data_IF_853566097554
#
_entry.id   IF_853566097554
#
_cell.length_a   1.000
_cell.length_b   1.000
_cell.length_c   1.000
_cell.angle_alpha   90.00
_cell.angle_beta   90.00
_cell.angle_gamma   90.00
#
_symmetry.space_group_name_H-M   'P 1'
#
loop_
_entity.id
_entity.type
_entity.pdbx_description
1 polymer ?
#
# COMPACT_ATOMS: atom_id res chain seq x y z
N UNK A 1 10.87 23.69 8.67
CA UNK A 1 9.60 24.09 8.54
C UNK A 1 8.72 22.82 8.28
N UNK A 2 7.92 22.79 8.59
CA UNK A 2 6.95 21.77 8.38
C UNK A 2 5.89 22.08 6.76
N UNK A 3 5.87 21.20 5.85
CA UNK A 3 4.47 21.93 5.05
C UNK A 3 3.64 21.83 5.22
N UNK A 4 3.03 23.09 4.46
CA UNK A 4 1.75 23.62 4.59
C UNK A 4 0.30 23.02 4.07
N UNK A 5 0.90 22.00 2.29
CA UNK A 5 0.41 21.11 1.66
C UNK A 5 1.23 20.25 1.13
N UNK A 6 0.38 19.28 0.98
CA UNK A 6 0.74 18.18 -0.39
C UNK A 6 0.33 18.03 -1.53
N UNK A 7 1.13 17.62 -2.42
CA UNK A 7 0.30 17.18 -3.37
C UNK A 7 1.34 16.66 -4.55
N UNK A 8 0.25 15.87 -5.77
CA UNK A 8 1.03 15.34 -6.96
C UNK A 8 1.40 13.80 -6.27
N UNK A 9 1.09 12.62 -6.62
CA UNK A 9 1.87 11.35 -6.01
C UNK A 9 2.99 11.01 -7.00
N UNK A 10 3.88 10.32 -6.15
CA UNK A 10 5.48 10.31 -7.25
C UNK A 10 5.55 8.55 -6.59
N UNK A 11 6.64 8.39 -6.84
CA UNK A 11 7.42 6.92 -6.56
C UNK A 11 6.79 6.00 -5.54
N UNK A 12 5.89 5.09 -6.35
CA UNK A 12 4.51 3.95 -5.97
C UNK A 12 5.94 3.01 -6.23
N UNK A 13 6.18 2.34 -5.12
CA UNK A 13 6.78 1.28 -5.17
C UNK A 13 5.95 -0.09 -4.64
N UNK A 14 6.29 -1.12 -4.30
CA UNK A 14 5.68 -2.01 -3.46
C UNK A 14 7.35 -3.34 -3.46
N UNK A 15 7.00 -4.14 -2.07
CA UNK A 15 7.71 -4.91 -2.03
C UNK A 15 6.83 -5.93 -1.07
N UNK A 16 7.12 -7.09 -1.86
CA UNK A 16 6.05 -8.38 -1.30
C UNK A 16 6.61 -8.65 0.10
N UNK A 17 5.41 -8.83 0.91
CA UNK A 17 5.68 -9.49 2.17
C UNK A 17 6.24 -11.39 2.41
N UNK A 18 6.74 -11.45 3.45
CA UNK A 18 7.08 -12.64 3.93
C UNK A 18 6.80 -12.66 5.63
N UNK A 19 5.69 -13.53 5.66
CA UNK A 19 5.76 -13.91 7.04
C UNK A 19 6.54 -15.18 7.44
N UNK A 20 7.02 -15.41 8.46
CA UNK A 20 7.27 -17.21 8.69
C UNK A 20 7.13 -17.18 9.98
N UNK A 21 6.37 -18.28 10.62
CA UNK A 21 6.72 -18.17 11.97
C UNK A 21 7.34 -19.42 12.52
N UNK A 22 8.12 -19.23 13.22
CA UNK A 22 9.39 -20.16 13.77
C UNK A 22 9.61 -20.05 15.48
N UNK A 23 9.16 -21.75 16.20
CA UNK A 23 8.98 -21.58 17.07
C UNK A 23 7.88 -20.22 18.07
N UNK A 24 6.75 -20.23 17.34
CA UNK A 24 5.41 -19.82 17.51
C UNK A 24 6.47 -18.00 17.57
N UNK A 25 7.34 -17.52 17.18
CA UNK A 25 7.53 -16.11 17.02
C UNK A 25 7.38 -15.90 15.75
N UNK A 26 6.27 -14.79 15.44
CA UNK A 26 6.05 -14.82 13.65
C UNK A 26 7.33 -13.54 13.21
N UNK A 27 7.93 -13.75 12.29
CA UNK A 27 8.72 -12.87 11.91
C UNK A 27 8.34 -12.31 10.75
N UNK A 28 8.80 -11.07 10.04
CA UNK A 28 7.92 -10.31 8.69
C UNK A 28 9.43 -9.93 8.43
N UNK A 29 9.20 -10.42 7.07
CA UNK A 29 10.40 -9.75 5.91
C UNK A 29 10.17 -9.16 4.64
N UNK A 30 10.90 -8.27 3.91
CA UNK A 30 10.44 -7.54 2.94
C UNK A 30 11.34 -7.58 1.92
N UNK A 31 10.65 -7.97 0.81
CA UNK A 31 11.81 -7.85 -0.44
C UNK A 31 11.97 -6.50 -0.69
N UNK A 32 13.02 -6.19 -1.98
CA UNK A 32 13.59 -4.77 -1.89
C UNK A 32 12.21 -4.26 -2.62
N UNK A 33 11.98 -2.91 -2.47
CA UNK A 33 11.05 -2.05 -2.83
C UNK A 33 11.28 -2.02 -4.93
N UNK A 34 10.14 -2.77 -5.07
CA UNK A 34 10.48 -2.28 -6.76
C UNK A 34 9.01 -1.04 -7.50
N UNK A 35 9.87 -0.51 -7.90
CA UNK A 35 9.19 1.03 -8.78
C UNK A 35 7.71 0.19 -9.57
N UNK A 36 6.67 1.18 -9.43
CA UNK A 36 5.27 1.20 -10.14
C UNK A 36 5.45 2.09 -10.96
N UNK A 37 5.57 2.44 -12.01
CA UNK A 37 5.57 3.99 -12.23
C UNK A 37 4.31 3.90 -13.38
N UNK A 38 3.88 5.23 -13.46
CA UNK A 38 2.60 6.29 -13.72
C UNK A 38 1.77 6.01 -13.09
N UNK A 39 1.85 6.57 -12.14
CA UNK A 39 1.02 6.82 -11.02
C UNK A 39 0.22 7.54 -11.50
N UNK A 40 -0.95 7.72 -11.31
CA UNK A 40 -1.71 8.70 -11.74
C UNK A 40 -2.81 9.38 -10.42
N UNK A 41 -3.53 8.35 -9.09
CA UNK A 41 -4.64 9.01 -8.03
C UNK A 41 -3.87 7.94 -6.97
N UNK A 42 -4.14 7.92 -5.91
CA UNK A 42 -4.35 7.04 -5.13
C UNK A 42 -5.40 7.91 -3.63
N UNK A 43 -6.65 7.26 -3.23
CA UNK A 43 -7.40 7.29 -2.55
C UNK A 43 -7.95 6.08 -1.42
N UNK A 44 -7.45 5.91 0.46
CA UNK A 44 -7.15 5.27 0.73
C UNK A 44 -7.79 5.64 2.29
N UNK A 45 -9.33 5.18 2.65
CA UNK A 45 -9.77 5.67 4.00
C UNK A 45 -9.52 5.14 4.90
N UNK A 46 -9.59 5.42 5.95
CA UNK A 46 -9.26 4.75 7.47
C UNK A 46 -10.80 3.58 7.24
N UNK A 47 -10.31 2.13 7.92
CA UNK A 47 -10.86 1.42 8.40
C UNK A 47 -10.85 1.34 10.11
N UNK A 48 -12.37 1.08 10.33
CA UNK A 48 -12.28 0.84 11.83
C UNK A 48 -13.70 1.32 12.39
N UNK A 49 -14.34 0.75 13.48
CA UNK A 49 -15.58 1.25 14.06
C UNK A 49 -15.22 1.70 15.35
N UNK A 50 -16.40 2.45 15.57
CA UNK A 50 -16.29 3.06 16.92
C UNK A 50 -17.89 2.45 17.41
N UNK A 51 -18.08 1.64 18.85
CA UNK A 51 -18.80 1.12 19.15
C UNK A 51 -19.14 1.84 20.87
N UNK A 52 -20.38 2.37 20.96
CA UNK A 52 -20.83 3.28 22.06
C UNK A 52 -21.62 2.39 22.77
N UNK A 53 -21.01 1.81 24.43
CA UNK A 53 -21.48 1.47 25.52
C UNK A 53 -22.25 2.35 26.06
N UNK A 54 -23.88 2.09 26.13
CA UNK A 54 -24.47 2.61 26.98
C UNK A 54 -25.26 2.31 28.06
N UNK A 55 -25.00 3.03 29.33
CA UNK A 55 -25.66 2.74 31.07
C UNK A 55 -26.06 4.61 31.43
N UNK A 56 -27.10 4.06 32.06
CA UNK A 56 -28.04 4.76 32.96
C UNK A 56 -28.43 6.30 31.48
N UNK A 57 -28.99 5.77 30.38
CA UNK A 57 -29.22 6.58 29.14
C UNK A 57 -28.63 7.09 28.62
N UNK A 58 -27.05 7.26 29.15
CA UNK A 58 -26.21 7.90 28.15
C UNK A 58 -25.00 6.73 27.67
N UNK A 59 -24.30 7.32 26.73
CA UNK A 59 -22.92 6.79 26.19
C UNK A 59 -22.16 6.87 27.48
N UNK A 60 -22.07 5.96 28.18
CA UNK A 60 -21.03 5.56 29.36
C UNK A 60 -19.57 5.21 28.83
N UNK A 61 -19.05 4.88 28.22
CA UNK A 61 -18.13 4.35 27.23
C UNK A 61 -18.16 3.83 25.79
N UNK A 62 -17.02 4.52 24.92
CA UNK A 62 -16.72 4.49 23.67
C UNK A 62 -15.08 3.38 23.07
N UNK A 63 -15.57 2.46 22.69
CA UNK A 63 -14.70 2.02 21.97
C UNK A 63 -13.94 2.57 20.49
N UNK A 64 -13.14 2.44 20.34
CA UNK A 64 -12.86 2.49 18.97
C UNK A 64 -11.60 1.02 18.26
N UNK A 65 -11.45 0.82 16.93
CA UNK A 65 -11.02 0.02 16.39
C UNK A 65 -10.04 0.58 15.27
N UNK A 66 -8.91 0.50 14.96
CA UNK A 66 -7.81 0.95 13.81
C UNK A 66 -7.72 -0.36 12.73
N UNK A 67 -8.67 -0.46 11.89
CA UNK A 67 -8.49 -2.20 10.76
C UNK A 67 -7.62 -1.65 9.90
N UNK A 68 -7.27 -0.45 9.87
CA UNK A 68 -6.13 -0.34 8.49
C UNK A 68 -6.62 0.68 7.72
N UNK A 69 -6.42 0.05 6.58
CA UNK A 69 -7.17 1.29 5.13
C UNK A 69 -7.69 0.37 4.32
N UNK A 70 -8.23 1.15 3.55
CA UNK A 70 -9.14 0.73 2.15
C UNK A 70 -9.10 1.38 1.02
N UNK A 71 -9.42 1.20 -0.37
CA UNK A 71 -9.99 2.15 -1.04
C UNK A 71 -8.56 1.93 -3.00
N UNK A 72 -8.31 3.16 -3.30
CA UNK A 72 -8.05 2.46 -5.04
C UNK A 72 -6.77 3.03 -4.73
N UNK A 73 -5.62 2.62 -5.86
CA UNK A 73 -4.75 3.03 -6.37
C UNK A 73 -5.01 2.94 -8.09
N UNK A 74 -4.53 3.97 -8.66
CA UNK A 74 -4.82 4.38 -10.09
C UNK A 74 -3.31 4.59 -10.87
N UNK A 75 -3.23 3.24 -11.92
CA UNK A 75 -1.49 3.70 -12.24
C UNK A 75 -1.88 3.76 -13.77
N UNK A 76 -0.99 4.31 -14.56
CA UNK A 76 -0.95 3.89 -16.11
C UNK A 76 -1.17 2.72 -16.41
N UNK A 77 -0.38 1.70 -16.37
CA UNK A 77 -0.38 0.61 -16.33
C UNK A 77 0.94 -0.40 -15.34
N UNK A 78 -0.38 -1.55 -14.58
CA UNK A 78 0.20 -2.42 -13.97
C UNK A 78 1.56 -3.03 -14.39
N UNK A 79 2.78 -2.93 -14.06
CA UNK A 79 3.76 -3.82 -14.39
C UNK A 79 3.73 -5.19 -14.58
N UNK A 80 4.35 -6.15 -15.44
CA UNK A 80 4.32 -7.66 -15.34
C UNK A 80 5.05 -8.16 -13.97
N UNK A 81 6.32 -7.72 -13.87
CA UNK A 81 6.42 -8.11 -12.33
C UNK A 81 5.56 -7.81 -11.40
N UNK A 82 4.40 -7.08 -11.05
CA UNK A 82 3.74 -6.70 -10.00
C UNK A 82 2.95 -7.63 -10.29
N UNK A 83 2.26 -8.06 -11.55
CA UNK A 83 1.14 -9.55 -12.08
C UNK A 83 1.78 -10.64 -11.97
N UNK A 84 2.89 -10.80 -11.85
CA UNK A 84 3.48 -12.76 -11.57
C UNK A 84 3.91 -12.46 -9.71
N UNK A 85 4.48 -11.79 -9.46
CA UNK A 85 4.98 -11.71 -7.87
C UNK A 85 3.75 -11.11 -6.82
N UNK A 86 2.80 -10.39 -7.66
CA UNK A 86 1.98 -10.16 -6.23
C UNK A 86 0.26 -10.32 -6.80
N UNK A 87 0.40 -10.39 -8.06
CA UNK A 87 -1.32 -10.86 -8.58
C UNK A 87 -0.72 -12.05 -8.68
N UNK A 88 -0.19 -13.32 -8.55
CA UNK A 88 -0.07 -14.35 -8.89
C UNK A 88 -0.18 -15.26 -10.64
N UNK A 89 -0.75 -14.34 -11.35
CA UNK A 89 -0.03 -14.49 -12.77
C UNK A 89 1.01 -15.32 -13.31
N UNK A 90 0.82 -15.85 -13.86
CA UNK A 90 1.95 -17.38 -14.33
C UNK A 90 2.60 -17.13 -15.63
N UNK A 91 3.19 -16.36 -16.38
CA UNK A 91 4.23 -16.75 -17.90
C UNK A 91 3.80 -18.44 -18.00
N UNK A 92 3.10 -18.57 -19.05
CA UNK A 92 3.52 -19.46 -19.82
C UNK A 92 4.44 -19.99 -20.81
N UNK A 93 5.21 -21.02 -21.47
CA UNK A 93 6.42 -21.64 -22.24
C UNK A 93 6.17 -20.08 -23.30
N UNK A 94 5.84 -19.52 -23.76
CA UNK A 94 5.77 -18.24 -24.77
C UNK A 94 5.41 -17.10 -24.06
N UNK A 95 5.70 -17.04 -23.12
CA UNK A 95 5.89 -15.54 -22.59
C UNK A 95 4.60 -14.80 -22.16
N UNK A 96 3.57 -15.81 -22.09
CA UNK A 96 2.21 -14.68 -22.03
C UNK A 96 1.28 -15.27 -20.65
N UNK A 97 1.22 -13.72 -20.11
CA UNK A 97 0.82 -13.60 -18.97
C UNK A 97 -0.56 -14.80 -18.83
N UNK A 98 -0.79 -15.91 -17.75
CA UNK A 98 -2.02 -16.36 -17.80
C UNK A 98 -2.63 -16.12 -15.89
N UNK A 99 -4.05 -15.74 -16.23
CA UNK A 99 -4.81 -15.73 -14.83
C UNK A 99 -5.38 -17.11 -14.60
N UNK A 100 -5.25 -17.87 -13.78
CA UNK A 100 -6.55 -19.13 -13.72
C UNK A 100 -7.29 -18.49 -12.00
N UNK A 101 -8.15 -19.27 -12.43
CA UNK A 101 -9.49 -19.52 -11.20
C UNK A 101 -9.02 -20.20 -9.80
N UNK A 102 -8.19 -21.14 -9.74
CA UNK A 102 -7.46 -21.86 -8.99
C UNK A 102 -6.83 -20.38 -7.92
N UNK A 103 -6.47 -19.38 -8.48
CA UNK A 103 -5.59 -18.37 -7.49
C UNK A 103 -6.78 -17.30 -6.62
N UNK A 104 -6.39 -17.83 -5.62
CA UNK A 104 -7.87 -17.03 -4.86
C UNK A 104 -7.37 -15.78 -4.13
N UNK A 105 -6.27 -15.87 -3.66
CA UNK A 105 -5.30 -14.77 -2.71
C UNK A 105 -4.03 -14.28 -3.79
N UNK A 106 -3.97 -13.28 -3.59
CA UNK A 106 -3.22 -12.58 -4.13
C UNK A 106 -1.85 -12.44 -2.79
N UNK A 107 -0.58 -12.18 -2.72
CA UNK A 107 0.61 -11.63 -2.08
C UNK A 107 0.80 -11.32 -1.57
N UNK A 108 0.75 -10.64 -0.06
CA UNK A 108 0.95 -9.43 0.77
C UNK A 108 2.32 -8.69 0.47
N UNK A 109 2.15 -7.44 0.78
CA UNK A 109 3.37 -6.67 0.51
C UNK A 109 2.99 -5.48 0.84
N UNK A 110 4.53 -4.83 1.23
CA UNK A 110 4.41 -3.51 1.32
C UNK A 110 3.80 -2.17 0.34
N UNK A 111 3.71 -1.16 0.34
CA UNK A 111 2.79 -0.19 -0.23
C UNK A 111 4.27 0.93 0.29
N UNK A 112 4.85 1.71 -0.76
CA UNK A 112 5.48 2.90 -0.48
C UNK A 112 5.47 4.12 -1.55
N UNK A 113 5.05 5.04 -1.09
CA UNK A 113 4.70 6.24 -2.34
C UNK A 113 5.05 7.64 -1.17
N UNK A 114 4.66 8.55 -2.44
CA UNK A 114 5.18 10.11 -1.56
C UNK A 114 4.26 10.91 -2.24
N UNK A 115 3.96 11.89 -1.93
CA UNK A 115 3.03 13.00 -1.89
C UNK A 115 4.39 14.48 -1.84
N UNK A 116 4.47 15.14 -3.16
CA UNK A 116 5.45 16.55 -3.26
C UNK A 116 4.52 17.14 -1.95
N UNK A 117 5.52 18.20 -1.21
CA UNK A 117 5.02 18.91 -0.61
C UNK A 117 5.79 20.13 -0.75
N UNK A 118 5.09 21.20 0.13
CA UNK A 118 5.80 22.84 -0.25
C UNK A 118 7.66 23.22 0.15
N UNK A 119 7.79 22.33 1.45
CA UNK A 119 8.97 22.27 1.76
C UNK A 119 9.95 20.97 1.30
N UNK A 120 9.39 19.42 1.75
CA UNK A 120 10.28 18.11 1.11
C UNK A 120 8.87 17.10 0.82
N UNK A 121 9.37 16.27 0.10
CA UNK A 121 7.99 15.34 -0.30
C UNK A 121 7.90 14.54 1.06
N UNK A 122 6.34 13.90 1.44
CA UNK A 122 6.22 13.55 2.77
C UNK A 122 5.87 12.19 1.80
N UNK A 123 6.96 10.96 2.45
CA UNK A 123 7.09 9.67 2.08
C UNK A 123 5.99 8.43 2.87
N UNK A 124 5.45 7.76 2.64
CA UNK A 124 4.47 7.01 3.16
C UNK A 124 4.64 5.21 2.94
N UNK A 125 4.65 4.67 3.87
CA UNK A 125 4.57 3.08 3.72
C UNK A 125 3.20 2.67 4.44
N UNK A 126 2.61 1.31 3.85
CA UNK A 126 1.71 0.46 4.51
C UNK A 126 2.02 -0.78 4.25
N UNK A 127 2.22 -1.22 5.41
CA UNK A 127 2.91 -2.81 5.55
C UNK A 127 2.34 -4.09 5.08
N UNK A 128 1.32 -4.42 5.11
CA UNK A 128 0.68 -5.66 5.20
C UNK A 128 -0.79 -5.08 4.00
N UNK A 129 -0.23 -4.73 2.52
CA UNK A 129 -1.39 -4.67 1.28
C UNK A 129 -1.69 -5.65 0.84
N UNK A 130 -2.68 -5.74 0.30
CA UNK A 130 -3.29 -7.07 -0.68
C UNK A 130 -3.81 -6.00 -1.45
N UNK A 131 -3.70 -6.34 -2.75
CA UNK A 131 -4.94 -6.15 -3.85
C UNK A 131 -5.57 -6.81 -5.01
N UNK A 132 -6.63 -6.19 -5.28
CA UNK A 132 -7.51 -7.12 -5.92
C UNK A 132 -6.69 -6.95 -7.53
N UNK A 133 -7.09 -8.02 -8.65
CA UNK A 133 -7.11 -8.19 -9.86
C UNK A 133 -7.70 -6.63 -10.22
N UNK A 134 -6.76 -6.07 -11.76
CA UNK A 134 -7.44 -4.69 -12.21
C UNK A 134 -8.57 -5.18 -12.50
N UNK A 135 -9.34 -4.04 -13.00
CA UNK A 135 -10.93 -4.12 -14.06
C UNK A 135 -9.58 -3.64 -15.23
N UNK A 136 -10.24 -4.54 -16.66
CA UNK A 136 -10.15 -4.16 -17.97
C UNK A 136 -10.89 -3.29 -18.54
N UNK A 137 -10.19 -2.12 -18.82
CA UNK A 137 -11.29 -0.99 -19.91
C UNK A 137 -10.32 -0.41 -20.85
N UNK A 138 -11.11 0.32 -21.67
CA UNK A 138 -10.37 0.88 -22.75
C UNK A 138 -11.37 1.35 -23.49
N UNK A 139 -11.04 2.61 -24.23
CA UNK A 139 -11.99 3.29 -25.32
C UNK A 139 -11.51 3.61 -26.52
N UNK A 140 -12.03 3.88 -27.29
CA UNK A 140 -11.66 3.78 -29.06
C UNK A 140 -10.68 5.58 -28.87
N UNK A 141 -10.45 5.33 -29.78
CA UNK A 141 -9.91 6.67 -30.18
C UNK A 141 -10.67 7.36 -30.84
N UNK A 142 -10.71 9.49 -30.16
CA UNK A 142 -11.74 9.66 -31.13
C UNK A 142 -10.86 10.98 -32.06
N UNK A 143 -11.24 12.30 -31.97
CA UNK A 143 -9.98 13.26 -32.26
C UNK A 143 -8.69 13.67 -31.19
N UNK A 144 -8.35 13.09 -30.20
CA UNK A 144 -7.73 12.73 -29.45
C UNK A 144 -7.37 11.74 -29.01
N UNK A 145 -6.11 11.14 -28.22
CA UNK A 145 -6.07 10.35 -27.56
C UNK A 145 -6.27 10.50 -26.29
N UNK A 146 -6.89 9.64 -25.32
CA UNK A 146 -6.98 9.63 -23.86
C UNK A 146 -6.44 8.42 -23.22
N UNK A 147 -5.34 8.47 -22.72
CA UNK A 147 -4.84 7.06 -22.52
C UNK A 147 -5.78 6.33 -20.99
N UNK A 148 -5.97 4.82 -20.84
CA UNK A 148 -6.84 4.09 -20.71
C UNK A 148 -5.45 3.99 -18.75
N UNK A 149 -6.63 3.85 -17.76
CA UNK A 149 -5.43 3.39 -16.17
C UNK A 149 -5.87 2.50 -16.51
N UNK A 150 -5.28 1.59 -15.24
CA UNK A 150 -5.42 0.38 -14.62
C UNK A 150 -5.97 0.78 -13.14
N UNK A 151 -6.62 0.21 -12.20
CA UNK A 151 -7.17 0.72 -10.51
C UNK A 151 -6.64 -0.56 -10.16
N UNK A 152 -6.11 -0.69 -9.09
CA UNK A 152 -5.89 -1.86 -8.14
C UNK A 152 -6.90 -0.99 -6.59
N UNK A 153 -7.76 -1.97 -6.35
CA UNK A 153 -8.45 -1.92 -5.07
C UNK A 153 -7.43 -2.06 -4.23
N UNK A 154 -6.96 -1.98 -2.82
CA UNK A 154 -6.00 -2.32 -2.34
C UNK A 154 -6.74 -2.21 -0.67
N UNK A 155 -6.33 -2.83 -0.02
CA UNK A 155 -7.05 -3.33 1.50
C UNK A 155 -5.49 -3.29 2.20
N UNK A 156 -5.44 -2.18 3.03
CA UNK A 156 -4.12 -2.31 4.00
C UNK A 156 -4.33 -2.73 5.44
N UNK A 157 -4.15 -3.84 5.43
CA UNK A 157 -4.75 -4.52 7.10
C UNK A 157 -3.30 -4.25 8.16
N UNK A 158 -3.33 -3.76 9.35
CA UNK A 158 -3.05 -4.25 10.51
C UNK A 158 -1.86 -5.56 10.69
N UNK A 159 -0.44 -5.75 10.07
CA UNK A 159 0.06 -7.05 10.72
C UNK A 159 -0.14 -7.16 11.84
N UNK A 160 0.46 -8.89 12.45
CA UNK A 160 -0.69 -9.33 13.86
C UNK A 160 0.74 -8.58 14.99
N UNK A 161 1.12 -7.92 14.86
CA UNK A 161 2.28 -7.01 15.55
C UNK A 161 1.58 -5.82 15.60
N UNK A 162 0.48 -5.13 15.19
CA UNK A 162 -0.40 -4.11 15.32
C UNK A 162 -0.03 -2.71 14.47
N UNK A 163 1.32 -3.40 13.52
CA UNK A 163 2.27 -1.94 12.83
C UNK A 163 0.95 -2.00 11.23
N UNK A 164 0.98 -0.62 11.02
CA UNK A 164 -0.21 -0.10 9.77
C UNK A 164 0.66 0.77 8.99
N UNK A 165 0.97 1.40 9.66
CA UNK A 165 1.87 2.42 8.16
C UNK A 165 2.68 3.16 9.07
N UNK A 166 3.78 4.00 8.61
CA UNK A 166 4.56 4.96 8.53
C UNK A 166 4.79 5.72 7.88
N UNK A 167 4.98 6.70 8.02
CA UNK A 167 5.31 8.18 7.20
C UNK A 167 6.62 9.30 7.86
N UNK A 168 6.95 9.68 6.49
CA UNK A 168 8.38 10.48 7.54
C UNK A 168 7.76 11.89 7.66
N UNK A 169 8.24 12.56 8.60
CA UNK A 169 8.07 13.61 9.58
C UNK A 169 9.06 14.99 9.48
N UNK A 170 9.02 16.06 10.10
CA UNK A 170 9.81 17.09 9.78
C UNK A 170 11.03 16.84 10.47
N UNK A 171 11.25 16.22 11.20
CA UNK A 171 12.45 15.45 12.10
C UNK A 171 12.89 14.00 11.54
N UNK A 172 12.51 13.35 10.97
CA UNK A 172 13.37 12.04 9.93
C UNK A 172 14.78 12.21 9.69
N UNK A 173 15.06 11.85 10.11
CA UNK A 173 16.72 11.80 9.64
C UNK A 173 16.56 11.89 8.10
N UNK A 174 18.03 12.30 8.04
CA UNK A 174 18.46 12.40 6.42
C UNK A 174 18.75 10.35 5.91
N UNK A 175 19.54 9.75 6.53
CA UNK A 175 20.13 8.60 6.22
C UNK A 175 18.39 7.39 6.11
N UNK A 176 17.45 8.05 7.07
CA UNK A 176 16.36 6.84 7.25
C UNK A 176 15.78 7.65 5.66
N UNK A 177 15.72 9.09 5.58
CA UNK A 177 14.79 9.52 4.64
C UNK A 177 15.52 9.32 2.97
N UNK A 178 16.67 8.94 2.75
CA UNK A 178 17.46 8.92 1.66
C UNK A 178 17.09 7.34 1.39
N UNK A 179 17.04 6.64 1.96
CA UNK A 179 16.97 4.76 2.20
C UNK A 179 15.64 4.42 1.78
N UNK A 180 14.34 5.37 1.90
CA UNK A 180 13.27 4.95 1.95
C UNK A 180 12.82 3.53 1.12
N UNK A 181 13.34 4.15 -0.46
CA UNK A 181 12.69 3.22 -1.14
C UNK A 181 14.07 2.04 -1.42
N UNK A 182 15.26 2.03 -0.62
CA UNK A 182 16.38 0.99 -0.81
C UNK A 182 15.83 -0.19 -0.11
N UNK A 183 14.44 -0.46 0.94
CA UNK A 183 14.30 -1.10 2.31
C UNK A 183 13.17 -0.62 2.79
N UNK A 184 12.42 -1.65 2.48
CA UNK A 184 11.31 -1.10 3.61
C UNK A 184 11.84 -0.51 5.09
N UNK A 185 11.04 0.46 5.70
CA UNK A 185 11.65 1.22 6.69
C UNK A 185 11.00 0.56 7.98
N UNK A 186 11.28 -0.21 8.54
CA UNK A 186 10.66 -0.66 9.64
C UNK A 186 10.62 -0.01 11.39
N UNK A 187 10.23 0.21 11.96
CA UNK A 187 10.21 1.17 13.12
C UNK A 187 11.03 0.62 14.03
N UNK A 188 12.28 1.53 15.15
CA UNK A 188 12.73 0.92 15.91
C UNK A 188 11.46 0.82 16.97
N UNK A 189 11.42 -0.43 17.99
CA UNK A 189 10.30 -0.97 19.18
C UNK A 189 10.86 0.24 20.17
N UNK A 190 10.05 1.16 19.98
CA UNK A 190 9.58 2.63 21.03
C UNK A 190 9.61 2.14 22.35
N UNK A 191 10.58 1.87 23.25
CA UNK A 191 10.15 1.30 24.58
C UNK A 191 8.95 2.24 25.01
N UNK A 192 8.51 2.09 24.97
CA UNK A 192 6.90 2.99 25.73
C UNK A 192 6.71 3.20 27.14
#
# INVERSE_FOLDING_TARGET
MSNKVKYNLKNVHAAKLTESVVDGVTSFSYDTPKAIPGAVSISLDAEGDSSPFYADGIVYFRTSSNNGYSGDLEMALIPEWFRTEILREKLDAKGVLVEKSDVTETEKFALLFEFDGDVKAIRHVLYNCSASRPSIESKTKEDTIEPGTETLSLTADPRSDGLVKSRTGDTTDKATYDGWYQTVYIPDETEG
#
